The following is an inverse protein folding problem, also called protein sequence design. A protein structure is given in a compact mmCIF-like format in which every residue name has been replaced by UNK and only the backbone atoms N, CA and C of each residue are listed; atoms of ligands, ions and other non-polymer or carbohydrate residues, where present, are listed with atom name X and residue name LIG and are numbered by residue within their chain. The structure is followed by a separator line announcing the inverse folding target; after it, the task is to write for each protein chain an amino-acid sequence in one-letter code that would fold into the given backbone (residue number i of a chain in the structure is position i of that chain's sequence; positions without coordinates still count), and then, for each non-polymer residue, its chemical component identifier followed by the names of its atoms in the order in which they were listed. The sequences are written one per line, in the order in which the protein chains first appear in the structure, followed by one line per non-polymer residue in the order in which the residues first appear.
data_IF_128500991761
#
_entry.id   IF_128500991761
#
_cell.length_a   1.000
_cell.length_b   1.000
_cell.length_c   1.000
_cell.angle_alpha   90.00
_cell.angle_beta   90.00
_cell.angle_gamma   90.00
#
_symmetry.space_group_name_H-M   'P 1'
#
loop_
_entity.id
_entity.type
_entity.pdbx_description
1 polymer ?
#
# COMPACT_ATOMS: atom_id res chain seq x y z
N UNK A 1 -17.54 -16.24 42.39
CA UNK A 1 -16.14 -16.09 41.38
C UNK A 1 -17.14 -15.27 39.82
N UNK A 2 -18.29 -15.14 40.45
CA UNK A 2 -19.41 -14.89 39.33
C UNK A 2 -19.33 -13.30 38.78
N UNK A 3 -18.83 -12.72 39.79
CA UNK A 3 -18.93 -11.15 39.53
C UNK A 3 -17.95 -10.44 38.60
N UNK A 4 -16.69 -11.10 38.67
CA UNK A 4 -15.66 -10.85 38.08
C UNK A 4 -15.94 -11.10 35.90
N UNK A 5 -16.24 -11.70 35.73
CA UNK A 5 -16.77 -11.98 34.28
C UNK A 5 -17.75 -11.41 33.73
N UNK A 6 -19.02 -10.80 34.49
CA UNK A 6 -19.55 -9.75 33.89
C UNK A 6 -19.30 -8.43 33.59
N UNK A 7 -18.05 -8.02 34.57
CA UNK A 7 -16.88 -6.69 33.92
C UNK A 7 -16.57 -6.42 32.75
N UNK A 8 -16.06 -7.93 32.59
CA UNK A 8 -15.27 -7.65 31.26
C UNK A 8 -16.23 -8.59 29.68
N UNK A 9 -17.73 -8.53 30.51
CA UNK A 9 -18.83 -8.86 29.20
C UNK A 9 -19.13 -7.34 28.74
N UNK A 10 -19.30 -6.41 29.63
CA UNK A 10 -19.90 -5.23 29.78
C UNK A 10 -19.09 -3.98 29.12
N UNK A 11 -17.63 -4.10 29.29
CA UNK A 11 -16.98 -3.47 28.81
C UNK A 11 -17.20 -3.52 26.84
N UNK A 12 -17.65 -4.38 26.07
CA UNK A 12 -17.46 -4.64 24.98
C UNK A 12 -18.93 -3.56 24.11
N UNK A 13 -19.83 -3.08 24.71
CA UNK A 13 -20.58 -2.64 24.59
C UNK A 13 -21.14 -1.40 24.09
N UNK A 14 -20.10 -0.65 24.85
CA UNK A 14 -19.50 0.71 24.93
C UNK A 14 -19.17 1.55 23.76
N UNK A 15 -19.13 0.83 22.63
CA UNK A 15 -18.14 1.03 21.55
C UNK A 15 -18.29 2.57 20.81
N UNK A 16 -18.58 3.99 21.65
CA UNK A 16 -18.36 5.22 20.53
C UNK A 16 -18.01 6.13 21.82
N UNK A 17 -17.19 5.52 23.04
CA UNK A 17 -16.97 6.89 24.22
C UNK A 17 -15.48 7.20 24.23
N UNK A 18 -14.50 6.30 23.34
CA UNK A 18 -13.05 6.33 23.71
C UNK A 18 -12.31 6.74 23.22
N UNK A 19 -12.60 8.32 23.40
CA UNK A 19 -11.56 9.23 22.49
C UNK A 19 -11.84 10.54 23.90
N UNK A 20 -12.24 10.83 24.41
CA UNK A 20 -13.03 12.29 25.44
C UNK A 20 -13.52 11.60 26.85
N UNK A 21 -11.89 12.06 27.33
CA UNK A 21 -12.05 12.68 28.87
C UNK A 21 -10.87 13.70 28.74
N UNK A 22 -11.22 14.94 28.07
CA UNK A 22 -10.80 15.94 28.26
C UNK A 22 -10.67 16.16 29.36
N UNK A 23 -9.20 16.35 30.35
CA UNK A 23 -8.97 16.73 31.82
C UNK A 23 -8.55 17.95 31.61
N UNK A 24 -8.89 19.06 32.06
CA UNK A 24 -8.83 20.37 31.80
C UNK A 24 -7.44 20.76 32.77
N UNK A 25 -6.16 21.38 32.64
CA UNK A 25 -5.01 21.36 33.18
C UNK A 25 -5.72 22.31 34.34
N UNK A 26 -4.59 23.37 35.29
CA UNK A 26 -4.82 24.29 35.74
C UNK A 26 -4.66 25.38 34.89
N UNK A 27 -4.40 25.88 33.60
CA UNK A 27 -4.24 26.54 32.62
C UNK A 27 -5.63 26.64 31.69
N UNK A 28 -6.82 25.65 31.75
CA UNK A 28 -7.85 25.33 31.25
C UNK A 28 -7.41 24.68 29.92
N UNK A 29 -6.55 24.16 29.56
CA UNK A 29 -5.92 23.20 28.35
C UNK A 29 -6.67 21.71 28.76
N UNK A 30 -7.32 21.39 27.75
CA UNK A 30 -7.56 19.98 27.23
C UNK A 30 -6.62 19.27 26.52
N UNK A 31 -6.73 18.07 27.66
CA UNK A 31 -5.46 17.16 27.46
C UNK A 31 -5.94 16.09 26.84
N UNK A 32 -5.89 15.04 25.44
CA UNK A 32 -6.26 14.51 24.69
C UNK A 32 -5.49 13.27 25.59
N UNK A 33 -6.19 11.53 26.13
CA UNK A 33 -4.82 10.90 26.50
C UNK A 33 -5.35 9.19 25.27
N UNK A 34 -4.51 8.65 24.67
CA UNK A 34 -5.03 7.76 24.35
C UNK A 34 -4.69 6.56 25.60
N UNK A 35 -5.97 5.38 25.85
CA UNK A 35 -6.06 4.74 26.45
C UNK A 35 -5.73 3.27 26.21
N UNK A 36 -5.47 2.99 24.89
CA UNK A 36 -4.95 2.05 24.20
C UNK A 36 -3.06 2.04 24.13
N UNK A 37 -3.08 0.77 24.44
CA UNK A 37 -1.53 0.42 24.57
C UNK A 37 -0.99 0.22 23.32
N UNK A 38 0.56 0.49 23.39
CA UNK A 38 0.83 -0.26 21.53
C UNK A 38 0.77 -1.70 21.22
N UNK A 39 1.04 -2.50 22.53
CA UNK A 39 0.37 -4.23 22.20
C UNK A 39 -0.80 -4.22 22.02
N UNK A 40 -1.94 -3.41 21.95
CA UNK A 40 -3.36 -3.46 21.81
C UNK A 40 -3.86 -3.03 20.04
N UNK A 41 -3.12 -2.43 19.72
CA UNK A 41 -3.36 -1.83 18.47
C UNK A 41 -3.52 -3.15 17.25
N UNK A 42 -4.25 -3.22 16.37
CA UNK A 42 -4.30 -4.47 15.37
C UNK A 42 -3.45 -3.37 14.08
N UNK A 43 -2.81 -3.88 13.77
CA UNK A 43 -2.00 -3.74 12.07
C UNK A 43 -2.17 -3.83 11.10
N UNK A 44 -3.43 -4.82 10.87
CA UNK A 44 -3.68 -5.51 10.04
C UNK A 44 -4.64 -4.26 8.63
N UNK A 45 -4.61 -4.72 7.25
CA UNK A 45 -5.23 -4.25 6.38
C UNK A 45 -5.74 -5.07 5.56
N UNK A 46 -7.02 -4.97 5.43
CA UNK A 46 -7.81 -5.47 4.01
C UNK A 46 -7.71 -5.13 3.07
N UNK A 47 -7.11 -5.96 2.05
CA UNK A 47 -7.07 -5.66 0.46
C UNK A 47 -7.99 -5.72 -0.02
N UNK A 48 -8.36 -7.30 -0.19
CA UNK A 48 -9.72 -8.24 -0.61
C UNK A 48 -10.42 -8.81 -0.38
N UNK A 49 -11.61 -9.30 -0.13
CA UNK A 49 -12.21 -10.03 0.74
C UNK A 49 -11.53 -11.37 1.28
N UNK A 50 -10.65 -11.34 0.16
CA UNK A 50 -9.57 -13.23 0.51
C UNK A 50 -8.16 -12.45 1.24
N UNK A 51 -7.35 -11.57 1.27
CA UNK A 51 -6.20 -11.06 1.34
C UNK A 51 -6.31 -10.34 2.43
N UNK A 52 -5.76 -10.43 3.58
CA UNK A 52 -5.25 -9.36 4.53
C UNK A 52 -3.91 -9.44 4.91
N UNK A 53 -3.05 -8.26 5.02
CA UNK A 53 -2.10 -8.54 5.56
C UNK A 53 -1.57 -7.92 7.32
N UNK A 54 -0.79 -8.76 7.96
CA UNK A 54 -1.29 -8.49 9.20
C UNK A 54 -0.15 -6.85 9.53
N UNK A 55 1.42 -6.68 8.62
CA UNK A 55 1.45 -5.84 8.81
C UNK A 55 1.58 -4.81 7.55
N UNK A 56 1.37 -3.38 7.56
CA UNK A 56 0.85 -2.93 6.71
C UNK A 56 2.36 -2.24 5.78
N UNK A 57 3.10 -3.29 5.66
CA UNK A 57 4.90 -2.97 4.81
C UNK A 57 4.89 -3.85 3.63
N UNK A 58 5.04 -2.88 2.60
CA UNK A 58 4.94 -3.49 1.26
C UNK A 58 6.67 -3.47 0.57
N UNK A 59 7.88 -4.26 0.18
CA UNK A 59 8.97 -4.07 -0.10
C UNK A 59 8.98 -3.33 -1.62
N UNK A 60 10.02 -2.78 -2.09
CA UNK A 60 9.85 -2.34 -3.17
C UNK A 60 10.49 -3.13 -4.17
N UNK A 61 9.51 -2.93 -5.59
CA UNK A 61 10.00 -3.72 -6.33
C UNK A 61 10.65 -3.25 -7.68
N UNK A 62 12.25 -3.74 -7.08
CA UNK A 62 13.84 -3.76 -6.99
C UNK A 62 14.53 -4.57 -7.18
N UNK A 63 15.40 -4.96 -8.23
CA UNK A 63 16.22 -5.99 -8.42
C UNK A 63 17.30 -6.17 -7.18
N UNK A 64 17.58 -4.92 -6.34
CA UNK A 64 18.81 -4.93 -5.46
C UNK A 64 17.75 -4.82 -3.88
N UNK A 65 16.57 -5.52 -4.14
CA UNK A 65 15.51 -5.56 -2.96
C UNK A 65 14.60 -6.51 -2.48
N UNK A 66 13.73 -6.67 -3.74
CA UNK A 66 12.95 -7.84 -3.79
C UNK A 66 13.11 -9.09 -4.95
N UNK A 67 14.30 -9.84 -4.37
CA UNK A 67 13.75 -11.30 -5.40
C UNK A 67 12.81 -12.15 -4.19
N UNK A 68 13.11 -13.34 -4.40
CA UNK A 68 12.36 -14.48 -4.16
C UNK A 68 12.76 -14.55 -2.66
N UNK A 69 13.94 -14.66 -1.66
CA UNK A 69 14.23 -14.52 -0.58
C UNK A 69 13.71 -13.75 0.35
N UNK A 70 13.68 -12.40 -0.25
CA UNK A 70 13.04 -11.47 0.53
C UNK A 70 11.72 -11.29 0.21
N UNK A 71 10.98 -11.65 -0.51
CA UNK A 71 9.83 -11.95 -1.06
C UNK A 71 9.13 -12.72 0.00
N UNK A 72 10.08 -13.93 -0.02
CA UNK A 72 9.42 -15.07 0.92
C UNK A 72 9.34 -14.45 2.71
N UNK A 73 10.53 -14.18 3.32
CA UNK A 73 10.82 -13.05 3.99
C UNK A 73 9.75 -12.48 4.73
N UNK A 74 9.60 -11.43 3.50
CA UNK A 74 8.13 -10.19 3.67
C UNK A 74 6.72 -11.38 3.91
N UNK A 75 6.42 -12.45 3.43
CA UNK A 75 5.13 -12.46 3.36
C UNK A 75 5.20 -13.21 4.71
N UNK A 76 6.58 -14.17 5.00
CA UNK A 76 6.39 -14.88 6.73
C UNK A 76 6.30 -13.86 7.46
N UNK A 77 6.50 -12.68 7.58
CA UNK A 77 6.03 -11.72 8.53
C UNK A 77 4.95 -10.76 8.50
N UNK A 78 4.56 -11.52 7.64
CA UNK A 78 2.86 -10.84 7.47
C UNK A 78 2.80 -9.63 6.43
N UNK A 79 4.14 -9.09 5.60
CA UNK A 79 3.91 -7.77 4.89
C UNK A 79 3.87 -8.66 3.51
N UNK A 80 4.14 -7.80 2.74
CA UNK A 80 3.91 -8.16 1.11
C UNK A 80 5.56 -8.13 0.63
N UNK A 81 5.98 -8.97 -0.21
CA UNK A 81 7.13 -9.03 -0.75
C UNK A 81 6.68 -8.88 -2.54
N UNK A 82 7.14 -7.37 -3.02
CA UNK A 82 6.88 -7.58 -4.61
C UNK A 82 7.99 -8.08 -5.53
N UNK A 83 7.69 -8.40 -6.39
CA UNK A 83 9.12 -9.38 -6.98
C UNK A 83 9.31 -7.88 -8.48
N UNK A 84 10.88 -7.85 -8.72
CA UNK A 84 10.57 -6.70 -10.00
C UNK A 84 10.62 -7.38 -10.89
N UNK A 85 10.29 -6.70 -11.92
CA UNK A 85 10.11 -7.06 -13.26
C UNK A 85 11.61 -7.29 -14.26
N UNK A 86 12.81 -6.76 -13.56
CA UNK A 86 14.02 -6.66 -14.04
C UNK A 86 14.87 -8.20 -14.37
N UNK A 87 13.85 -9.28 -14.65
CA UNK A 87 14.79 -10.61 -14.77
C UNK A 87 13.83 -11.06 -15.70
N UNK A 88 14.08 -12.66 -16.39
CA UNK A 88 13.48 -13.22 -17.16
C UNK A 88 11.86 -13.72 -16.72
N UNK A 89 11.39 -13.52 -18.07
CA UNK A 89 10.00 -13.76 -17.20
C UNK A 89 9.83 -15.38 -16.85
N UNK A 90 10.41 -16.33 -16.86
CA UNK A 90 10.88 -17.50 -16.34
C UNK A 90 11.06 -17.57 -15.38
N UNK A 91 12.15 -16.93 -14.91
CA UNK A 91 12.54 -16.86 -13.39
C UNK A 91 11.44 -16.56 -12.45
N UNK A 92 10.73 -14.95 -12.79
CA UNK A 92 9.67 -14.67 -11.66
C UNK A 92 8.57 -15.74 -12.00
N UNK A 93 8.21 -16.01 -13.17
CA UNK A 93 7.16 -17.53 -13.11
C UNK A 93 7.67 -18.66 -12.11
N UNK A 94 8.70 -19.34 -12.06
CA UNK A 94 9.54 -19.73 -11.33
C UNK A 94 9.65 -19.47 -9.27
N UNK A 95 9.83 -18.20 -9.20
CA UNK A 95 9.91 -17.50 -8.39
C UNK A 95 8.19 -17.67 -7.63
N UNK A 96 7.50 -16.99 -8.51
CA UNK A 96 5.72 -17.05 -8.10
C UNK A 96 5.48 -18.66 -7.72
N UNK A 97 5.35 -19.75 -8.71
CA UNK A 97 4.94 -20.99 -8.49
C UNK A 97 5.79 -21.65 -6.87
N UNK A 98 6.62 -21.17 -6.90
CA UNK A 98 7.58 -21.40 -5.70
C UNK A 98 7.21 -20.91 -4.43
N UNK A 99 6.49 -19.67 -4.31
CA UNK A 99 5.78 -18.73 -3.39
C UNK A 99 4.33 -19.14 -3.16
N UNK A 100 3.57 -19.71 -3.95
CA UNK A 100 2.44 -20.21 -4.04
C UNK A 100 2.62 -21.97 -3.12
N UNK A 101 3.21 -22.49 -3.49
CA UNK A 101 3.87 -23.98 -3.33
C UNK A 101 3.95 -23.69 -1.32
N UNK A 102 4.49 -22.90 -1.39
CA UNK A 102 5.04 -22.68 0.04
C UNK A 102 3.81 -22.13 1.08
N UNK A 103 3.15 -21.08 0.70
CA UNK A 103 1.59 -20.34 0.86
C UNK A 103 0.43 -20.39 0.61
N UNK A 104 0.35 -21.03 -0.52
CA UNK A 104 -1.24 -21.15 -1.56
C UNK A 104 -1.86 -19.95 -1.19
N UNK A 105 -2.83 -19.90 -1.16
CA UNK A 105 -4.11 -19.27 -1.31
C UNK A 105 -4.51 -18.28 -0.24
N UNK A 106 -3.65 -18.22 0.96
CA UNK A 106 -3.79 -17.50 2.35
C UNK A 106 -2.64 -16.79 3.02
N UNK A 107 -1.74 -16.01 1.48
CA UNK A 107 -1.13 -15.18 1.68
C UNK A 107 -0.59 -14.79 0.48
N UNK A 108 -0.10 -12.96 0.57
CA UNK A 108 -0.60 -12.42 -0.58
C UNK A 108 0.96 -12.63 -1.26
N UNK A 109 0.77 -12.74 -2.76
CA UNK A 109 1.83 -13.24 -3.41
C UNK A 109 2.06 -12.04 -4.71
N UNK A 110 2.74 -11.00 -4.58
CA UNK A 110 3.08 -9.56 -5.54
C UNK A 110 4.24 -9.98 -6.53
N UNK A 111 3.70 -9.23 -7.96
CA UNK A 111 4.74 -8.92 -8.51
C UNK A 111 4.45 -7.70 -9.34
N UNK A 112 5.43 -6.89 -10.01
CA UNK A 112 5.53 -5.90 -10.94
C UNK A 112 5.47 -6.42 -12.45
N UNK A 113 4.57 -5.34 -13.01
CA UNK A 113 4.40 -6.00 -14.60
C UNK A 113 5.40 -6.05 -15.43
N UNK A 114 4.93 -6.84 -16.10
CA UNK A 114 6.55 -7.53 -17.05
C UNK A 114 6.17 -9.05 -17.11
N UNK A 115 5.29 -9.69 -16.20
CA UNK A 115 5.13 -11.27 -16.61
C UNK A 115 3.50 -11.09 -17.34
N UNK A 116 3.84 -12.47 -18.12
CA UNK A 116 2.37 -12.92 -18.61
C UNK A 116 2.09 -14.32 -17.66
N UNK A 117 1.76 -14.31 -16.59
CA UNK A 117 1.24 -15.29 -15.58
C UNK A 117 0.09 -15.91 -16.27
N UNK A 118 -0.22 -16.85 -15.81
CA UNK A 118 -1.40 -17.54 -15.49
C UNK A 118 -1.94 -16.58 -13.96
N UNK A 119 -3.45 -16.49 -14.33
CA UNK A 119 -4.12 -15.73 -13.23
C UNK A 119 -4.26 -16.33 -11.82
N UNK A 120 -4.08 -17.56 -11.68
CA UNK A 120 -4.07 -18.70 -10.56
C UNK A 120 -2.80 -18.41 -9.51
N UNK A 121 -1.99 -17.80 -9.77
CA UNK A 121 -0.99 -17.79 -8.71
C UNK A 121 -0.80 -16.49 -8.19
N UNK A 122 -1.17 -15.30 -8.84
CA UNK A 122 -0.90 -13.89 -8.79
C UNK A 122 -2.19 -13.32 -7.51
N UNK A 123 -1.68 -12.65 -6.70
CA UNK A 123 -2.95 -11.96 -5.84
C UNK A 123 -2.72 -10.60 -5.88
N UNK A 124 -1.40 -9.99 -6.43
CA UNK A 124 -1.24 -8.59 -6.40
C UNK A 124 -0.37 -8.00 -7.61
N UNK A 125 -0.86 -7.03 -8.31
CA UNK A 125 -0.12 -6.92 -9.76
C UNK A 125 0.46 -5.17 -9.55
N UNK A 126 1.45 -4.67 -9.61
CA UNK A 126 2.18 -3.32 -9.49
C UNK A 126 2.29 -3.06 -10.93
N UNK A 127 2.02 -2.00 -11.06
CA UNK A 127 1.83 -1.13 -12.64
C UNK A 127 2.79 -0.08 -12.01
N UNK A 128 4.29 -0.20 -11.93
CA UNK A 128 5.69 0.27 -11.72
C UNK A 128 5.69 1.07 -12.85
N UNK A 129 5.61 2.96 -12.68
CA UNK A 129 6.20 3.61 -13.78
C UNK A 129 6.67 4.89 -12.88
N UNK A 130 8.07 5.39 -13.68
CA UNK A 130 8.28 6.55 -13.13
C UNK A 130 7.04 7.89 -13.39
N UNK A 131 6.04 7.67 -14.08
CA UNK A 131 4.94 8.39 -14.71
C UNK A 131 3.47 7.79 -14.85
N UNK A 132 3.17 7.29 -13.47
CA UNK A 132 1.83 6.86 -13.98
C UNK A 132 0.37 7.51 -14.16
N UNK A 133 0.45 9.16 -14.13
CA UNK A 133 -0.63 9.71 -14.98
C UNK A 133 -0.50 9.53 -16.73
N UNK A 134 -0.26 8.97 -17.20
CA UNK A 134 -0.38 8.90 -18.52
C UNK A 134 -0.80 7.87 -19.44
N UNK A 135 -1.43 8.30 -20.40
CA UNK A 135 -2.61 7.73 -21.18
C UNK A 135 -2.11 6.22 -21.34
N UNK A 136 -1.17 5.82 -21.85
CA UNK A 136 -0.69 4.11 -22.09
C UNK A 136 -0.91 3.31 -20.89
N UNK A 137 -0.42 3.93 -19.48
CA UNK A 137 -0.50 3.69 -17.71
C UNK A 137 -2.15 3.26 -17.65
N UNK A 138 -2.82 4.03 -18.43
CA UNK A 138 -4.29 3.84 -17.85
C UNK A 138 -4.95 2.67 -18.59
N UNK A 139 -4.99 2.61 -20.14
CA UNK A 139 -4.90 1.90 -21.27
C UNK A 139 -4.37 0.22 -20.85
N UNK A 140 -3.72 0.19 -20.29
CA UNK A 140 -2.67 -0.62 -19.50
C UNK A 140 -3.33 -1.43 -18.67
N UNK A 141 -3.75 -0.44 -17.72
CA UNK A 141 -4.44 -0.74 -16.43
C UNK A 141 -5.82 -1.03 -16.69
N UNK A 142 -6.59 -0.67 -17.76
CA UNK A 142 -7.73 -0.92 -17.97
C UNK A 142 -7.64 -2.25 -18.58
N UNK A 143 -6.79 -2.89 -19.10
CA UNK A 143 -6.50 -3.90 -19.95
C UNK A 143 -6.25 -5.22 -19.46
N UNK A 144 -5.38 -4.73 -17.92
CA UNK A 144 -5.27 -5.59 -16.95
C UNK A 144 -6.57 -5.88 -15.93
N UNK A 145 -7.35 -4.68 -15.53
CA UNK A 145 -8.47 -4.66 -15.06
C UNK A 145 -9.65 -6.05 -15.37
N UNK A 146 -9.88 -5.77 -16.43
CA UNK A 146 -10.56 -6.23 -17.32
C UNK A 146 -10.00 -8.23 -17.65
N UNK A 147 -8.76 -8.13 -18.16
CA UNK A 147 -8.10 -9.71 -18.21
C UNK A 147 -8.46 -10.55 -16.99
N UNK A 148 -7.88 -9.83 -15.88
CA UNK A 148 -7.77 -10.58 -14.39
C UNK A 148 -8.47 -9.69 -12.96
N UNK A 149 -9.50 -10.10 -13.11
CA UNK A 149 -10.50 -9.19 -12.12
C UNK A 149 -10.45 -9.85 -10.61
N UNK A 150 -9.86 -10.72 -10.55
CA UNK A 150 -9.35 -11.18 -9.24
C UNK A 150 -7.89 -11.00 -8.73
N UNK A 151 -7.27 -10.27 -9.61
CA UNK A 151 -6.38 -9.45 -8.99
C UNK A 151 -6.71 -8.34 -8.54
N UNK A 152 -5.60 -7.98 -7.44
CA UNK A 152 -5.79 -6.82 -6.45
C UNK A 152 -4.40 -5.82 -7.31
N UNK A 153 -4.93 -4.70 -8.10
CA UNK A 153 -4.30 -4.16 -9.26
C UNK A 153 -3.77 -3.12 -8.62
N UNK A 154 -2.55 -2.31 -8.22
CA UNK A 154 -1.83 -1.47 -7.70
C UNK A 154 -1.15 -0.33 -8.69
N UNK A 155 -1.45 0.59 -8.89
CA UNK A 155 -1.09 1.74 -10.15
C UNK A 155 -0.22 2.58 -9.66
N UNK A 156 0.91 3.43 -9.98
CA UNK A 156 1.78 4.40 -9.85
C UNK A 156 3.28 4.66 -10.86
N UNK A 157 3.58 5.32 -10.63
CA UNK A 157 3.79 6.16 -9.71
C UNK A 157 3.21 7.57 -9.76
N UNK A 158 2.18 7.88 -8.76
CA UNK A 158 1.86 9.49 -9.05
C UNK A 158 1.58 10.22 -7.51
N UNK A 159 1.61 11.79 -8.12
CA UNK A 159 1.72 12.88 -6.92
C UNK A 159 0.40 13.59 -6.72
N UNK A 160 -0.56 13.21 -7.66
CA UNK A 160 -1.70 14.86 -7.92
C UNK A 160 -2.87 13.69 -7.20
N UNK A 161 -3.99 14.59 -6.87
CA UNK A 161 -5.23 13.34 -6.84
C UNK A 161 -6.21 13.53 -8.49
N UNK A 162 -5.98 14.17 -9.58
CA UNK A 162 -5.73 14.01 -10.71
C UNK A 162 -5.46 13.02 -10.91
N UNK A 163 -4.41 12.52 -10.78
CA UNK A 163 -3.88 10.94 -11.20
C UNK A 163 -4.39 9.70 -10.70
N UNK A 164 -4.40 10.42 -8.90
CA UNK A 164 -5.24 8.84 -7.92
C UNK A 164 -6.65 8.81 -8.73
N UNK A 165 -7.55 9.84 -8.94
CA UNK A 165 -9.04 9.86 -9.99
C UNK A 165 -8.64 9.34 -11.36
N UNK A 166 -7.84 9.13 -11.82
CA UNK A 166 -7.20 8.87 -13.19
C UNK A 166 -7.13 6.97 -13.46
N UNK A 167 -6.45 6.54 -12.21
CA UNK A 167 -6.02 5.68 -12.65
C UNK A 167 -7.32 4.91 -11.60
N UNK A 168 -7.47 5.00 -10.63
CA UNK A 168 -8.91 4.56 -10.22
C UNK A 168 -10.20 4.24 -11.23
N UNK A 169 -10.14 5.27 -11.78
CA UNK A 169 -11.37 5.22 -12.97
C UNK A 169 -11.24 4.47 -13.89
N UNK A 170 -9.51 4.22 -14.45
CA UNK A 170 -9.32 2.88 -15.48
C UNK A 170 -9.08 1.43 -14.91
N UNK A 171 -9.56 1.25 -13.63
CA UNK A 171 -9.54 -0.18 -13.15
C UNK A 171 -8.67 -0.36 -11.49
N UNK A 172 -7.76 0.43 -11.43
CA UNK A 172 -7.16 -0.31 -9.83
C UNK A 172 -7.63 -0.02 -8.95
N UNK A 173 -7.28 -0.96 -8.29
CA UNK A 173 -7.80 -0.85 -7.14
C UNK A 173 -7.46 -0.09 -5.64
N UNK A 174 -5.88 0.58 -5.79
CA UNK A 174 -5.03 0.95 -5.29
C UNK A 174 -3.96 1.89 -6.18
N UNK A 175 -3.57 2.67 -5.28
CA UNK A 175 -2.41 3.57 -5.95
C UNK A 175 -1.28 3.88 -5.23
N UNK A 176 0.16 3.84 -6.18
CA UNK A 176 1.39 4.18 -5.26
C UNK A 176 1.92 5.69 -5.80
N UNK A 177 1.95 6.23 -4.37
CA UNK A 177 2.12 7.67 -4.56
C UNK A 177 3.63 8.03 -3.90
N UNK A 178 4.55 8.70 -4.74
CA UNK A 178 5.72 9.32 -4.76
C UNK A 178 6.77 9.60 -6.26
N UNK A 179 6.91 10.53 -6.25
CA UNK A 179 7.64 10.83 -7.44
C UNK A 179 8.78 11.71 -7.23
N UNK A 180 10.41 11.14 -6.99
CA UNK A 180 11.34 11.71 -6.37
C UNK A 180 11.68 11.16 -5.22
N UNK A 181 11.04 10.80 -4.34
CA UNK A 181 11.30 10.89 -2.82
C UNK A 181 12.15 9.66 -1.98
N UNK A 182 12.35 8.94 -3.02
CA UNK A 182 13.18 7.98 -2.67
C UNK A 182 14.84 8.09 -2.70
N UNK A 183 15.08 7.19 -1.58
CA UNK A 183 16.56 7.29 -1.21
C UNK A 183 17.62 7.78 -2.50
N UNK A 184 17.80 6.65 -3.58
CA UNK A 184 18.39 6.52 -4.93
C UNK A 184 18.18 7.69 -5.72
N UNK A 185 16.90 7.93 -5.83
CA UNK A 185 15.94 8.73 -6.94
C UNK A 185 16.63 9.96 -7.12
N UNK A 186 17.17 10.01 -8.24
CA UNK A 186 17.66 11.28 -8.77
C UNK A 186 16.62 12.36 -9.84
N UNK A 187 15.45 11.70 -10.27
CA UNK A 187 13.90 12.45 -10.77
C UNK A 187 14.47 14.15 -10.28
N UNK A 188 14.29 14.40 -9.20
CA UNK A 188 13.99 15.77 -8.61
C UNK A 188 14.88 16.45 -9.55
N UNK A 189 16.28 15.92 -8.87
CA UNK A 189 17.78 16.90 -9.40
C UNK A 189 17.35 16.64 -10.68
N UNK A 190 17.28 15.59 -11.87
CA UNK A 190 17.91 15.79 -13.34
C UNK A 190 16.68 16.57 -13.87
N UNK A 191 15.65 16.34 -13.60
CA UNK A 191 13.92 16.69 -14.43
C UNK A 191 13.88 17.94 -13.67
N UNK A 192 13.48 18.12 -11.89
CA UNK A 192 12.67 19.15 -11.69
C UNK A 192 11.78 18.49 -11.45
N UNK A 193 11.09 17.30 -11.62
CA UNK A 193 10.07 16.87 -11.34
C UNK A 193 10.03 15.98 -10.33
N UNK A 194 8.56 16.42 -9.17
CA UNK A 194 8.76 15.67 -8.26
C UNK A 194 7.28 16.35 -7.49
N UNK A 195 6.98 15.61 -5.91
CA UNK A 195 6.41 16.69 -5.15
C UNK A 195 7.32 16.11 -3.73
N UNK A 196 7.82 17.37 -2.82
CA UNK A 196 8.51 17.86 -1.91
C UNK A 196 8.18 17.19 -0.82
N UNK A 197 6.77 16.13 -0.90
CA UNK A 197 6.37 15.98 0.59
C UNK A 197 5.42 14.95 0.34
N UNK A 198 5.69 13.71 0.59
CA UNK A 198 4.64 12.26 0.46
C UNK A 198 3.37 12.79 1.33
N UNK A 199 4.16 13.26 2.47
CA UNK A 199 2.42 13.26 3.66
C UNK A 199 1.59 14.24 3.05
N UNK A 200 1.53 15.20 2.37
CA UNK A 200 1.16 16.65 1.65
C UNK A 200 0.31 15.83 0.63
N UNK A 201 0.48 14.80 0.13
CA UNK A 201 -0.22 14.10 -1.25
C UNK A 201 -0.77 13.12 -0.52
N UNK A 202 -1.10 12.03 0.52
CA UNK A 202 -1.54 11.50 1.12
C UNK A 202 -2.74 12.16 2.39
N UNK A 203 -2.24 13.03 3.29
CA UNK A 203 -3.09 13.20 4.50
C UNK A 203 -3.83 14.01 4.33
N UNK A 204 -4.02 15.35 4.01
CA UNK A 204 -4.47 16.01 4.08
C UNK A 204 -6.09 16.11 3.24
N UNK A 205 -6.04 15.41 1.81
CA UNK A 205 -7.15 15.25 0.42
C UNK A 205 -7.38 17.02 0.48
N UNK A 206 -6.39 17.91 0.73
CA UNK A 206 -5.99 19.35 0.47
C UNK A 206 -5.20 19.23 -0.24
N UNK A 207 -5.14 18.64 -1.75
CA UNK A 207 -4.31 19.00 -2.77
C UNK A 207 -4.00 20.66 -2.98
N UNK A 208 -3.38 21.03 -2.17
CA UNK A 208 -3.41 21.96 -2.24
C UNK A 208 -1.55 22.57 -3.03
N UNK A 209 -1.97 22.30 -4.08
CA UNK A 209 -0.51 22.54 -4.99
C UNK A 209 -1.25 23.32 -6.26
N UNK A 210 -1.43 24.36 -6.42
CA UNK A 210 -1.14 25.30 -7.65
C UNK A 210 -0.98 24.81 -8.63
N UNK A 211 -1.30 24.45 -9.61
CA UNK A 211 -0.96 23.43 -11.21
C UNK A 211 0.26 24.19 -11.46
N UNK A 212 0.51 25.95 -11.04
CA UNK A 212 1.66 26.80 -11.31
C UNK A 212 2.98 26.76 -10.35
N UNK A 213 3.07 25.85 -9.50
CA UNK A 213 4.46 26.01 -8.59
C UNK A 213 5.57 25.05 -8.34
N UNK A 214 5.73 24.19 -9.77
CA UNK A 214 6.61 23.29 -10.01
C UNK A 214 7.82 24.22 -10.13
N UNK A 215 8.63 23.63 -8.70
CA UNK A 215 9.95 24.65 -7.72
C UNK A 215 10.79 23.57 -7.90
N UNK A 216 11.49 23.42 -9.44
CA UNK A 216 12.99 23.19 -9.19
C UNK A 216 13.70 23.92 -7.99
N UNK A 217 14.39 22.84 -7.28
CA UNK A 217 15.38 22.99 -6.39
C UNK A 217 16.55 23.46 -7.52
#
# INVERSE_FOLDING_TARGET
MTLLQNHLQQSSESKRSDYEQSTKNRNNINIWRCFRLPSEVNTSVKLTDKITIEIPVISAAMDTVTEYEMARAMIMNGGIGVLHKNASVDSIVESLEKLNKEFGDTKPIATSVGVSTTDEVLDVLVVDSAHGHSKGIGEMVSKISKRYPNVFLIAGNIVTGAAAKFLIEQGANAVKVGVGPGAICTTRVVTGVGAGCEINGCINNRWWWNETNWRSY
#
